data_IF_117820775024
#
_entry.id   IF_117820775024
#
_cell.length_a   1.000
_cell.length_b   1.000
_cell.length_c   1.000
_cell.angle_alpha   90.00
_cell.angle_beta   90.00
_cell.angle_gamma   90.00
#
_symmetry.space_group_name_H-M   'P 1'
#
loop_
_entity.id
_entity.type
_entity.pdbx_description
1 polymer ?
#
# COMPACT_ATOMS: atom_id res chain seq x y z
N UNK A 1 14.94 -8.86 7.02
CA UNK A 1 14.07 -8.72 7.87
C UNK A 1 12.96 -7.99 7.41
N UNK A 2 11.54 -8.36 6.85
CA UNK A 2 10.55 -7.70 6.02
C UNK A 2 10.24 -6.74 7.26
N UNK A 3 9.32 -5.61 7.21
CA UNK A 3 8.86 -4.32 8.03
C UNK A 3 8.02 -5.47 8.60
N UNK A 4 7.90 -5.09 9.95
CA UNK A 4 6.99 -5.27 10.51
C UNK A 4 5.19 -4.10 10.58
N UNK A 5 4.19 -4.80 11.07
CA UNK A 5 2.81 -3.62 10.92
C UNK A 5 2.82 -2.95 12.07
N UNK A 6 2.61 -1.74 11.78
CA UNK A 6 2.61 -0.60 13.23
C UNK A 6 1.47 -0.17 13.29
N UNK A 7 0.18 -0.61 11.86
CA UNK A 7 -0.44 0.05 11.98
C UNK A 7 -1.65 -0.97 11.33
N UNK A 8 -3.37 -1.23 11.91
CA UNK A 8 -3.87 -2.35 10.91
C UNK A 8 -5.43 -1.20 11.18
N UNK A 9 -6.28 -1.36 10.07
CA UNK A 9 -7.48 -1.08 9.83
C UNK A 9 -8.05 -1.66 8.85
N UNK A 10 -9.58 -2.22 9.63
CA UNK A 10 -10.19 -3.01 8.46
C UNK A 10 -10.78 -2.63 7.92
N UNK A 11 -10.61 -3.05 6.34
CA UNK A 11 -11.39 -2.00 5.23
C UNK A 11 -12.57 -3.09 4.36
N UNK A 12 -13.63 -3.04 3.97
CA UNK A 12 -14.89 -3.68 3.14
C UNK A 12 -14.37 -4.96 2.53
N UNK A 13 -14.71 -5.71 2.35
CA UNK A 13 -14.90 -6.36 1.66
C UNK A 13 -13.12 -7.39 2.26
N UNK A 14 -13.47 -7.79 3.66
CA UNK A 14 -12.27 -8.45 4.18
C UNK A 14 -11.24 -8.08 3.67
N UNK A 15 -10.71 -6.76 3.41
CA UNK A 15 -9.51 -6.20 3.40
C UNK A 15 -8.84 -5.29 4.56
N UNK A 16 -7.60 -5.82 4.95
CA UNK A 16 -6.88 -4.82 5.71
C UNK A 16 -5.84 -3.56 5.14
N UNK A 17 -6.33 -2.49 5.52
CA UNK A 17 -5.18 -1.46 5.59
C UNK A 17 -3.86 -2.07 6.44
N UNK A 18 -2.70 -1.80 6.20
CA UNK A 18 -1.45 -1.69 6.47
C UNK A 18 -0.66 -0.83 6.62
N UNK A 19 0.00 0.07 7.90
CA UNK A 19 0.94 0.97 7.56
C UNK A 19 1.87 -0.25 8.64
N UNK A 20 3.40 -0.06 7.75
CA UNK A 20 4.18 -0.80 8.14
C UNK A 20 5.74 0.26 8.90
N UNK A 21 6.09 -0.19 9.55
CA UNK A 21 7.44 0.08 10.33
C UNK A 21 8.36 1.30 9.70
N UNK A 22 8.37 0.69 8.21
CA UNK A 22 9.41 1.87 7.51
C UNK A 22 8.47 2.52 6.63
N UNK A 23 7.21 2.75 6.99
CA UNK A 23 5.85 4.35 6.82
C UNK A 23 4.94 4.18 5.57
N UNK A 24 5.67 2.72 5.12
CA UNK A 24 4.90 2.08 3.67
C UNK A 24 3.89 1.46 4.01
N UNK A 25 2.89 1.59 3.64
CA UNK A 25 1.66 1.47 3.40
C UNK A 25 1.01 0.05 2.29
N UNK A 26 0.14 -0.33 2.86
CA UNK A 26 -0.21 -2.11 1.82
C UNK A 26 -2.19 -2.21 1.89
N UNK A 27 -2.51 -2.69 0.97
CA UNK A 27 -3.92 -3.45 1.36
C UNK A 27 -3.70 -5.22 1.86
N UNK A 28 -4.11 -5.96 2.45
CA UNK A 28 -4.13 -7.50 2.37
C UNK A 28 -5.55 -7.80 2.15
N UNK A 29 -5.38 -8.62 1.28
CA UNK A 29 -6.79 -9.30 0.81
C UNK A 29 -7.25 -10.37 1.77
N UNK A 30 -7.94 -10.89 2.93
CA UNK A 30 -8.12 -11.92 3.76
C UNK A 30 -9.50 -12.76 3.01
N UNK A 31 -9.91 -12.08 1.88
CA UNK A 31 -10.86 -13.12 1.42
C UNK A 31 -10.14 -15.00 1.22
N UNK A 32 -8.90 -15.41 0.97
CA UNK A 32 -8.91 -16.48 0.54
C UNK A 32 -8.51 -17.19 1.75
N UNK A 33 -8.30 -16.43 2.89
CA UNK A 33 -8.41 -17.25 4.12
C UNK A 33 -9.71 -17.21 4.65
N UNK A 34 -10.59 -17.05 4.13
CA UNK A 34 -12.21 -17.00 5.27
C UNK A 34 -12.82 -18.39 5.28
N UNK A 35 -12.61 -19.57 4.11
CA UNK A 35 -12.68 -20.55 4.30
C UNK A 35 -11.80 -21.92 5.00
N UNK A 36 -10.57 -21.21 5.60
CA UNK A 36 -9.49 -21.91 6.05
C UNK A 36 -9.59 -21.62 7.40
N UNK A 37 -10.01 -22.97 7.97
CA UNK A 37 -9.73 -23.63 9.21
C UNK A 37 -10.47 -22.30 10.41
N UNK A 38 -9.52 -21.97 11.19
CA UNK A 38 -9.61 -20.97 11.93
C UNK A 38 -9.96 -19.25 11.51
N UNK A 39 -9.61 -19.26 10.03
CA UNK A 39 -10.04 -18.30 10.18
C UNK A 39 -11.17 -18.17 9.26
N UNK A 40 -12.45 -19.35 9.17
CA UNK A 40 -13.79 -18.77 9.01
C UNK A 40 -14.54 -17.94 9.82
N UNK A 41 -13.86 -17.84 11.01
CA UNK A 41 -14.75 -16.64 12.24
C UNK A 41 -14.00 -15.33 11.69
N UNK A 42 -14.01 -14.80 10.57
CA UNK A 42 -13.64 -13.62 9.60
C UNK A 42 -14.78 -13.49 8.96
N UNK A 43 -15.16 -14.15 8.40
CA UNK A 43 -16.39 -13.58 7.85
C UNK A 43 -17.58 -13.17 8.69
N UNK A 44 -17.42 -13.43 9.93
CA UNK A 44 -18.12 -12.24 10.84
C UNK A 44 -17.21 -10.88 10.94
N UNK A 45 -18.51 -9.59 10.04
CA UNK A 45 -17.73 -8.12 9.78
C UNK A 45 -17.36 -8.07 11.41
N UNK A 46 -18.10 -8.04 12.32
CA UNK A 46 -18.31 -7.36 13.59
C UNK A 46 -17.07 -8.25 14.25
N UNK A 47 -17.05 -9.44 14.04
CA UNK A 47 -15.95 -9.88 14.57
C UNK A 47 -14.13 -9.76 13.99
N UNK A 48 -14.62 -9.65 12.62
CA UNK A 48 -13.18 -8.80 11.73
C UNK A 48 -12.85 -7.65 12.36
N UNK A 49 -13.93 -6.59 12.49
CA UNK A 49 -13.45 -5.35 12.63
C UNK A 49 -12.64 -4.64 13.87
N UNK A 50 -12.64 -6.55 14.55
CA UNK A 50 -11.70 -6.35 15.90
C UNK A 50 -10.22 -6.96 15.55
N UNK A 51 -9.97 -6.64 14.74
CA UNK A 51 -8.35 -6.60 13.97
C UNK A 51 -7.50 -5.96 15.02
N UNK A 52 -6.67 -6.08 15.09
CA UNK A 52 -5.43 -5.42 15.98
C UNK A 52 -3.90 -5.59 15.57
N UNK A 53 -2.87 -4.69 15.46
CA UNK A 53 -1.69 -5.06 15.51
C UNK A 53 -1.07 -5.25 16.52
N UNK A 54 -0.42 -6.43 16.73
CA UNK A 54 0.28 -7.15 17.85
C UNK A 54 1.44 -8.02 17.56
N UNK A 55 2.76 -7.54 18.26
CA UNK A 55 4.21 -7.87 18.07
C UNK A 55 4.46 -7.98 16.49
N UNK A 56 4.14 -6.87 15.77
CA UNK A 56 4.70 -6.25 14.60
C UNK A 56 3.55 -7.36 13.56
N UNK A 57 2.54 -7.95 13.85
CA UNK A 57 1.52 -9.27 13.23
C UNK A 57 0.42 -8.34 13.24
N UNK A 58 -0.63 -8.58 12.49
CA UNK A 58 -2.25 -9.08 12.84
C UNK A 58 -2.42 -9.91 13.73
N UNK A 59 -3.34 -9.91 14.31
CA UNK A 59 -4.20 -10.75 15.24
C UNK A 59 -5.85 -10.03 15.56
N UNK A 60 -6.50 -11.35 15.87
CA UNK A 60 -7.79 -11.00 15.90
C UNK A 60 -8.40 -11.75 17.90
N UNK A 61 -9.09 -11.25 18.63
CA UNK A 61 -9.37 -11.79 20.06
C UNK A 61 -9.12 -13.28 20.61
N UNK A 62 -9.85 -14.12 19.22
CA UNK A 62 -9.30 -15.73 19.26
C UNK A 62 -8.03 -16.22 19.16
N UNK A 63 -6.75 -15.28 19.45
CA UNK A 63 -5.84 -15.87 19.25
C UNK A 63 -4.98 -16.32 17.64
N UNK A 64 -6.24 -15.78 16.32
CA UNK A 64 -5.79 -16.36 14.67
C UNK A 64 -4.91 -14.62 14.68
N UNK A 65 -3.89 -14.92 14.05
CA UNK A 65 -2.67 -13.91 13.84
C UNK A 65 -2.79 -14.26 12.23
N UNK A 66 -2.05 -13.30 11.63
CA UNK A 66 -1.26 -13.28 10.13
C UNK A 66 -0.27 -12.59 10.29
N UNK A 67 1.25 -14.13 10.37
CA UNK A 67 2.24 -13.43 10.13
C UNK A 67 3.12 -12.07 9.46
N UNK A 68 4.03 -11.15 9.79
CA UNK A 68 4.16 -9.93 9.33
C UNK A 68 5.02 -10.23 7.90
N UNK A 69 5.36 -10.93 7.70
CA UNK A 69 5.85 -11.52 6.56
C UNK A 69 5.01 -12.00 5.13
N UNK A 70 4.19 -12.55 5.29
CA UNK A 70 3.21 -12.62 4.85
C UNK A 70 2.13 -11.55 4.08
N UNK A 71 2.28 -10.46 5.36
CA UNK A 71 1.51 -9.28 5.11
C UNK A 71 2.33 -8.37 4.50
N UNK A 72 3.57 -8.61 4.50
CA UNK A 72 4.36 -7.48 3.87
C UNK A 72 4.82 -7.99 2.36
N UNK A 73 4.63 -9.71 1.95
CA UNK A 73 5.15 -9.74 0.96
C UNK A 73 3.97 -9.85 -0.09
N UNK A 74 2.35 -10.12 0.67
CA UNK A 74 1.73 -10.71 -0.78
C UNK A 74 0.23 -9.25 -0.39
N UNK A 75 0.68 -8.57 0.49
CA UNK A 75 0.00 -7.09 0.49
C UNK A 75 0.44 -6.14 -0.77
N UNK A 76 -1.10 -5.78 -1.55
CA UNK A 76 -0.71 -4.66 -2.60
C UNK A 76 0.02 -3.14 -2.07
N UNK A 77 1.14 -2.95 -2.01
CA UNK A 77 2.09 -1.50 -1.76
C UNK A 77 1.07 -0.39 -2.64
N UNK A 78 0.85 0.53 -1.53
CA UNK A 78 -0.11 1.80 -1.94
C UNK A 78 1.31 2.68 -2.46
N UNK A 79 1.88 2.32 -3.85
CA UNK A 79 2.56 3.28 -4.57
C UNK A 79 1.99 4.70 -4.37
N UNK A 80 2.30 6.30 -3.88
CA UNK A 80 2.14 6.99 -4.33
C UNK A 80 1.62 7.03 -5.19
N UNK A 81 0.55 7.69 -5.91
CA UNK A 81 0.49 8.42 -7.71
C UNK A 81 1.42 8.86 -8.34
N UNK A 82 1.91 7.81 -9.09
CA UNK A 82 3.58 8.31 -9.79
C UNK A 82 3.09 9.97 -10.32
N UNK A 83 3.94 10.95 -9.91
CA UNK A 83 3.94 12.41 -10.10
C UNK A 83 3.90 12.66 -11.91
N UNK A 84 3.14 12.26 -12.35
CA UNK A 84 3.01 12.38 -13.65
C UNK A 84 4.33 13.30 -14.38
N UNK A 85 4.95 12.19 -14.83
CA UNK A 85 6.30 12.81 -16.03
C UNK A 85 6.06 13.95 -16.79
N UNK A 86 5.75 14.76 -16.62
CA UNK A 86 5.39 15.85 -18.05
C UNK A 86 7.19 16.33 -18.38
N UNK A 87 6.90 15.48 -20.26
CA UNK A 87 8.65 15.76 -20.64
C UNK A 87 8.60 16.92 -21.01
N UNK A 88 9.57 17.62 -20.14
CA UNK A 88 10.27 18.69 -20.89
C UNK A 88 10.15 18.83 -22.52
N UNK A 89 10.32 19.09 -23.41
CA UNK A 89 10.49 18.59 -24.45
C UNK A 89 10.35 20.26 -25.84
N UNK A 90 10.41 21.16 -25.92
CA UNK A 90 10.82 22.03 -27.05
C UNK A 90 11.72 22.95 -27.06
N UNK A 91 12.30 22.32 -28.04
CA UNK A 91 14.33 23.13 -27.99
C UNK A 91 13.50 24.66 -28.63
N UNK A 92 14.81 25.84 -28.36
CA UNK A 92 14.51 27.15 -28.65
C UNK A 92 15.28 27.52 -30.27
N UNK A 93 14.19 26.93 -30.53
CA UNK A 93 14.45 27.42 -32.63
C UNK A 93 15.60 28.56 -32.79
N UNK A 94 16.77 28.19 -33.15
CA UNK A 94 17.90 28.55 -33.57
C UNK A 94 17.41 29.35 -34.89
N UNK A 95 17.05 30.76 -34.62
CA UNK A 95 17.28 31.91 -35.77
C UNK A 95 18.07 32.93 -36.15
N UNK A 96 19.85 32.67 -36.95
CA UNK A 96 20.72 33.08 -36.95
C UNK A 96 20.27 34.44 -37.64
N UNK A 97 20.84 35.55 -37.75
CA UNK A 97 21.74 36.55 -38.38
C UNK A 97 20.60 36.83 -39.49
N UNK A 98 20.80 38.38 -39.67
CA UNK A 98 21.63 39.52 -40.28
C UNK A 98 21.34 40.60 -40.24
N UNK A 99 22.20 41.36 -39.50
CA UNK A 99 23.23 42.63 -40.38
C UNK A 99 22.69 43.46 -40.67
N UNK A 100 23.58 44.86 -40.08
CA UNK A 100 23.60 46.01 -40.97
C UNK A 100 22.13 47.11 -41.28
N UNK A 101 22.07 47.70 -40.54
CA UNK A 101 21.52 48.90 -41.11
C UNK A 101 21.78 50.64 -40.26
N UNK A 102 22.88 50.88 -40.96
CA UNK A 102 23.40 52.05 -41.02
C UNK A 102 23.60 52.77 -42.31
N UNK A 103 23.51 54.16 -42.68
CA UNK A 103 23.42 55.08 -41.84
C UNK A 103 21.97 55.80 -42.27
#
# INVERSE_FOLDING_TARGET
>A
MNPRVKKVEPLPDYRLFLEFTNDKQGVYDCGPLLDFGVFRELKDKSYFGRVRALDGAVAWPHEQDICPDTLYLDSTKQTEPAQIHIPEGGPPMRHGSTDSGKP
#
